data_IF_638191631275
#
_entry.id   IF_638191631275
#
_cell.length_a   1.000
_cell.length_b   1.000
_cell.length_c   1.000
_cell.angle_alpha   90.00
_cell.angle_beta   90.00
_cell.angle_gamma   90.00
#
_symmetry.space_group_name_H-M   'P 1'
#
loop_
_entity.id
_entity.type
_entity.pdbx_description
1 polymer ?
#
# COMPACT_ATOMS: atom_id res chain seq x y z
N UNK A 1 -14.33 -34.43 40.98
CA UNK A 1 -13.33 -33.98 40.38
C UNK A 1 -12.65 -32.85 40.04
N UNK A 2 -11.87 -32.16 40.88
CA UNK A 2 -11.39 -31.10 40.63
C UNK A 2 -11.53 -29.52 40.04
N UNK A 3 -12.52 -28.74 40.35
CA UNK A 3 -12.81 -27.89 40.37
C UNK A 3 -11.61 -26.49 40.83
N UNK A 4 -10.85 -27.38 41.73
CA UNK A 4 -9.43 -26.44 42.38
C UNK A 4 -8.48 -25.96 41.17
N UNK A 5 -8.36 -27.39 40.87
CA UNK A 5 -7.17 -26.74 39.27
C UNK A 5 -7.63 -25.95 38.01
N UNK A 6 -9.19 -25.87 37.89
CA UNK A 6 -9.12 -25.14 36.21
C UNK A 6 -9.10 -23.65 37.26
N UNK A 7 -9.06 -23.09 38.14
CA UNK A 7 -9.11 -21.32 39.11
C UNK A 7 -7.61 -21.34 38.79
N UNK A 8 -6.77 -22.30 39.06
CA UNK A 8 -5.06 -22.32 39.42
C UNK A 8 -5.24 -21.76 37.45
N UNK A 9 -5.12 -22.73 37.11
CA UNK A 9 -4.78 -22.66 35.49
C UNK A 9 -5.28 -21.46 34.68
N UNK A 10 -6.12 -20.95 34.93
CA UNK A 10 -7.04 -19.57 34.76
C UNK A 10 -6.06 -18.66 34.84
N UNK A 11 -6.14 -18.75 36.72
CA UNK A 11 -4.75 -17.36 37.12
C UNK A 11 -3.58 -17.92 35.99
N UNK A 12 -3.32 -18.74 36.03
CA UNK A 12 -1.56 -19.12 34.76
C UNK A 12 -1.92 -18.26 34.03
N UNK A 13 -3.03 -18.09 33.27
CA UNK A 13 -3.08 -18.05 31.65
C UNK A 13 -3.05 -16.42 32.03
N UNK A 14 -4.09 -15.83 32.91
CA UNK A 14 -4.28 -14.62 32.81
C UNK A 14 -2.81 -14.10 33.27
N UNK A 15 -1.76 -14.74 34.26
CA UNK A 15 -0.65 -14.12 34.19
C UNK A 15 0.24 -14.11 32.74
N UNK A 16 0.46 -15.19 32.73
CA UNK A 16 0.83 -15.32 31.39
C UNK A 16 0.32 -14.08 30.02
N UNK A 17 -0.88 -14.31 29.85
CA UNK A 17 -1.32 -12.99 28.73
C UNK A 17 -0.88 -11.50 29.22
N UNK A 18 -1.23 -11.64 30.77
CA UNK A 18 -0.69 -9.68 30.91
C UNK A 18 0.96 -10.13 31.06
N UNK A 19 2.06 -11.20 31.00
CA UNK A 19 3.26 -10.99 30.94
C UNK A 19 3.51 -10.76 29.42
N UNK A 20 2.50 -11.39 28.17
CA UNK A 20 3.35 -10.86 26.91
C UNK A 20 2.25 -9.71 26.82
N UNK A 21 1.81 -8.84 27.11
CA UNK A 21 1.31 -7.90 26.72
C UNK A 21 1.94 -6.66 27.61
N UNK A 22 2.79 -7.26 28.74
CA UNK A 22 3.91 -5.66 29.07
C UNK A 22 5.11 -5.99 28.57
N UNK A 23 5.49 -7.14 28.31
CA UNK A 23 6.83 -7.62 27.60
C UNK A 23 6.09 -6.71 25.79
N UNK A 24 5.66 -7.06 25.01
CA UNK A 24 4.81 -5.95 24.14
C UNK A 24 5.11 -4.78 24.31
N UNK A 25 4.84 -3.97 25.38
CA UNK A 25 4.69 -2.36 25.55
C UNK A 25 6.29 -2.01 26.10
N UNK A 26 6.95 -2.98 26.69
CA UNK A 26 8.27 -2.39 27.36
C UNK A 26 8.79 -2.25 26.10
N UNK A 27 8.53 -3.41 25.03
CA UNK A 27 9.92 -3.76 23.87
C UNK A 27 9.60 -2.42 22.66
N UNK A 28 8.39 -1.88 22.90
CA UNK A 28 8.10 -0.78 22.05
C UNK A 28 8.39 0.41 22.61
N UNK A 29 8.23 0.45 24.07
CA UNK A 29 8.75 1.82 24.61
C UNK A 29 9.96 1.66 24.62
N UNK A 30 10.81 0.87 25.12
CA UNK A 30 12.33 0.50 25.01
C UNK A 30 12.74 0.75 23.60
N UNK A 31 12.25 0.10 22.46
CA UNK A 31 12.37 1.04 20.84
C UNK A 31 12.21 2.54 20.89
N UNK A 32 11.20 2.56 21.12
CA UNK A 32 11.05 4.24 21.23
C UNK A 32 11.93 5.53 22.42
N UNK A 33 12.30 5.18 23.07
CA UNK A 33 13.81 5.41 24.22
C UNK A 33 14.89 5.56 23.19
N UNK A 34 15.02 4.44 22.47
CA UNK A 34 16.46 4.06 22.20
C UNK A 34 16.96 4.89 20.97
N UNK A 35 16.04 5.41 20.16
CA UNK A 35 16.17 5.80 18.57
C UNK A 35 16.37 7.30 18.59
N UNK A 36 16.60 7.85 19.86
CA UNK A 36 17.89 9.19 19.76
C UNK A 36 18.78 9.69 19.45
N UNK A 37 19.44 8.15 18.95
CA UNK A 37 21.63 8.21 18.36
C UNK A 37 21.87 7.25 17.50
N UNK A 38 20.70 6.52 16.80
CA UNK A 38 21.81 5.72 15.60
C UNK A 38 20.89 5.69 14.66
N UNK A 39 21.03 7.34 13.75
CA UNK A 39 20.95 7.08 12.26
C UNK A 39 22.04 7.04 11.72
N UNK A 40 22.97 5.79 11.42
CA UNK A 40 23.55 5.49 10.98
C UNK A 40 23.34 3.84 9.84
N UNK A 41 23.43 4.13 8.83
CA UNK A 41 23.02 2.38 8.01
C UNK A 41 21.82 1.34 8.07
N UNK A 42 21.16 2.14 7.04
CA UNK A 42 20.49 1.07 6.50
C UNK A 42 19.79 2.02 5.55
N UNK A 43 20.07 1.99 3.86
CA UNK A 43 19.31 2.76 3.14
C UNK A 43 18.42 1.68 2.29
N UNK A 44 17.28 1.72 2.97
CA UNK A 44 16.00 1.52 2.14
C UNK A 44 15.50 2.93 1.54
N UNK A 45 16.09 3.39 1.02
CA UNK A 45 15.46 4.97 0.38
C UNK A 45 13.87 4.78 0.17
N UNK A 46 12.90 4.91 1.12
CA UNK A 46 11.81 5.09 0.59
C UNK A 46 11.64 6.20 -0.52
N UNK A 47 11.24 5.79 -1.55
CA UNK A 47 11.10 6.74 -2.93
C UNK A 47 9.76 7.48 -2.89
N UNK A 48 9.63 8.00 -1.87
CA UNK A 48 8.39 8.65 -1.24
C UNK A 48 8.48 9.75 -2.83
N UNK A 49 8.30 9.92 -4.00
CA UNK A 49 7.75 11.07 -5.02
C UNK A 49 6.94 11.80 -5.03
N UNK A 50 6.78 12.95 -4.50
CA UNK A 50 5.56 13.97 -4.19
C UNK A 50 5.17 13.61 -5.84
N UNK A 51 3.85 13.31 -6.04
CA UNK A 51 3.36 13.69 -7.43
C UNK A 51 3.19 14.27 -8.56
N UNK A 52 3.81 15.68 -7.93
CA UNK A 52 4.17 16.68 -8.76
C UNK A 52 5.97 16.42 -9.30
N UNK A 53 6.60 16.24 -8.71
CA UNK A 53 7.91 15.58 -8.71
C UNK A 53 8.52 14.54 -9.38
N UNK A 54 7.00 13.36 -9.75
CA UNK A 54 7.32 12.27 -10.02
C UNK A 54 7.73 12.34 -11.47
N UNK A 55 6.79 13.25 -12.46
CA UNK A 55 7.69 13.53 -13.89
C UNK A 55 8.84 14.03 -13.84
N UNK A 56 9.39 15.10 -13.44
CA UNK A 56 10.52 15.71 -13.46
C UNK A 56 11.92 14.32 -12.66
N UNK A 57 11.45 13.92 -12.27
CA UNK A 57 12.25 12.18 -11.49
C UNK A 57 12.29 11.74 -12.78
N UNK A 58 10.92 10.72 -13.42
CA UNK A 58 11.26 10.41 -14.93
C UNK A 58 12.09 10.97 -15.70
N UNK A 59 12.05 12.04 -16.23
CA UNK A 59 12.41 12.44 -16.90
C UNK A 59 13.83 12.90 -16.64
N UNK A 60 14.40 12.83 -15.85
CA UNK A 60 15.76 12.78 -15.51
C UNK A 60 16.65 11.09 -15.04
N UNK A 61 15.95 10.91 -14.72
CA UNK A 61 16.17 9.58 -14.43
C UNK A 61 16.78 8.87 -15.85
N UNK A 62 15.46 8.67 -16.80
CA UNK A 62 15.44 7.74 -17.77
C UNK A 62 15.89 8.60 -19.29
N UNK A 63 16.81 10.05 -18.86
CA UNK A 63 17.01 11.07 -19.89
C UNK A 63 16.16 10.96 -21.05
N UNK A 64 15.15 11.19 -20.70
CA UNK A 64 14.12 11.27 -21.71
C UNK A 64 14.66 12.56 -22.98
N UNK A 65 14.27 12.23 -24.34
CA UNK A 65 14.27 13.45 -25.39
C UNK A 65 12.72 14.47 -25.29
N UNK A 66 12.66 15.29 -26.03
CA UNK A 66 12.04 16.30 -25.94
C UNK A 66 10.48 15.85 -26.75
N UNK A 67 10.78 14.69 -27.43
CA UNK A 67 9.53 14.00 -27.88
C UNK A 67 8.74 13.12 -27.10
N UNK A 68 9.98 12.01 -26.57
CA UNK A 68 9.23 11.31 -25.48
C UNK A 68 9.11 11.67 -24.22
N UNK A 69 9.33 13.11 -23.55
CA UNK A 69 8.98 13.83 -22.74
C UNK A 69 7.54 13.91 -22.93
N UNK A 70 7.20 14.64 -23.74
CA UNK A 70 5.64 15.04 -24.67
C UNK A 70 4.64 13.55 -24.99
N UNK A 71 5.64 12.56 -25.15
CA UNK A 71 4.49 11.51 -25.56
C UNK A 71 4.49 10.61 -23.69
N UNK A 72 5.22 10.97 -23.09
CA UNK A 72 5.15 10.68 -21.16
C UNK A 72 4.18 11.77 -20.68
N UNK A 73 3.88 12.68 -20.71
CA UNK A 73 3.09 13.49 -20.13
C UNK A 73 1.68 13.07 -20.43
N UNK A 74 1.15 12.68 -21.69
CA UNK A 74 0.19 12.39 -22.16
C UNK A 74 -0.22 10.99 -21.45
N UNK A 75 0.81 10.00 -21.84
CA UNK A 75 0.39 8.67 -21.43
C UNK A 75 0.08 8.78 -19.67
N UNK A 76 0.31 9.59 -18.99
CA UNK A 76 0.63 9.85 -17.41
C UNK A 76 -0.65 10.40 -17.41
N UNK A 77 -1.10 11.60 -18.37
CA UNK A 77 -2.71 12.45 -18.00
C UNK A 77 -3.78 11.04 -17.52
N UNK A 78 -3.77 10.43 -19.15
CA UNK A 78 -4.55 9.69 -19.32
C UNK A 78 -4.87 7.95 -18.51
N UNK A 79 -3.42 7.56 -17.80
CA UNK A 79 -3.05 6.97 -16.36
C UNK A 79 -3.80 7.62 -15.36
N UNK A 80 -3.76 8.90 -14.86
CA UNK A 80 -3.66 9.29 -13.92
C UNK A 80 -5.32 9.91 -13.44
N UNK A 81 -6.35 9.81 -15.17
CA UNK A 81 -7.43 9.82 -15.29
C UNK A 81 -7.94 8.80 -14.95
N UNK A 82 -8.02 7.40 -15.71
CA UNK A 82 -8.55 6.12 -15.69
C UNK A 82 -8.29 6.18 -14.27
N UNK A 83 -7.44 5.87 -13.70
CA UNK A 83 -6.85 5.51 -11.91
C UNK A 83 -7.71 6.16 -11.29
N UNK A 84 -7.66 7.87 -11.15
CA UNK A 84 -8.84 8.70 -10.32
C UNK A 84 -9.98 7.88 -10.28
N UNK A 85 -10.56 7.56 -11.54
CA UNK A 85 -11.79 7.25 -11.69
C UNK A 85 -12.00 5.80 -11.12
N UNK A 86 -11.26 4.97 -11.98
CA UNK A 86 -11.16 3.68 -10.29
C UNK A 86 -11.20 3.83 -9.09
N UNK A 87 -10.31 4.51 -8.82
CA UNK A 87 -10.39 4.59 -7.05
C UNK A 87 -11.44 5.55 -6.47
N UNK A 88 -12.02 6.33 -7.23
CA UNK A 88 -13.60 6.75 -7.06
C UNK A 88 -14.82 5.77 -6.88
N UNK A 89 -14.69 5.11 -7.57
CA UNK A 89 -15.28 3.75 -7.80
C UNK A 89 -15.31 3.21 -6.27
N UNK A 90 -14.13 2.57 -6.28
CA UNK A 90 -13.90 1.74 -4.92
C UNK A 90 -14.42 2.61 -3.75
N UNK A 91 -14.08 3.76 -3.69
CA UNK A 91 -14.35 4.46 -2.46
C UNK A 91 -15.60 4.75 -2.44
N UNK A 92 -16.69 4.53 -3.87
CA UNK A 92 -17.65 4.75 -3.37
C UNK A 92 -18.54 3.50 -2.48
N UNK A 93 -17.74 2.33 -3.19
CA UNK A 93 -18.26 0.91 -2.99
C UNK A 93 -17.85 0.85 -1.52
N UNK A 94 -17.02 1.33 -0.86
CA UNK A 94 -16.25 1.05 0.97
C UNK A 94 -17.31 2.08 1.61
N UNK A 95 -17.50 3.07 0.94
CA UNK A 95 -18.60 4.04 1.90
C UNK A 95 -20.31 3.40 1.76
N UNK A 96 -20.42 2.23 0.29
CA UNK A 96 -21.68 2.14 0.48
C UNK A 96 -21.76 0.69 1.58
N UNK A 97 -20.75 -0.29 1.93
CA UNK A 97 -20.02 -1.41 2.94
C UNK A 97 -20.24 -0.75 4.28
N UNK A 98 -19.69 0.40 4.36
CA UNK A 98 -20.44 1.84 5.60
C UNK A 98 -21.66 1.80 6.12
N UNK A 99 -22.12 2.07 4.97
CA UNK A 99 -23.76 2.32 5.04
C UNK A 99 -24.70 1.10 5.44
N UNK A 100 -24.05 0.07 4.41
CA UNK A 100 -25.03 -1.21 4.56
C UNK A 100 -24.35 -2.29 6.34
N UNK A 101 -23.44 -1.81 6.77
CA UNK A 101 -22.75 -2.24 8.04
C UNK A 101 -23.48 -2.07 9.21
N UNK A 102 -23.95 -0.26 8.89
CA UNK A 102 -24.55 0.23 9.73
C UNK A 102 -26.22 0.41 10.21
N UNK A 103 -26.44 -0.77 9.21
CA UNK A 103 -28.38 -0.96 9.56
C UNK A 103 -28.06 -2.01 10.84
N UNK A 104 -29.73 -1.83 11.50
CA UNK A 104 -29.81 -3.25 12.41
C UNK A 104 -29.96 -4.84 12.03
N UNK A 105 -30.01 -4.52 10.58
CA UNK A 105 -29.96 -6.52 10.01
C UNK A 105 -29.19 -6.08 9.03
N UNK A 106 -27.60 -5.91 8.65
CA UNK A 106 -27.35 -5.75 7.24
C UNK A 106 -27.30 -7.02 6.65
N UNK A 107 -27.39 -6.76 5.24
CA UNK A 107 -27.37 -7.66 4.07
C UNK A 107 -26.42 -8.36 3.64
N UNK A 108 -25.82 -9.46 4.27
CA UNK A 108 -24.88 -10.19 3.74
C UNK A 108 -24.19 -10.24 2.51
N UNK A 109 -25.42 -10.58 1.46
CA UNK A 109 -25.16 -11.06 0.50
C UNK A 109 -24.95 -9.62 -0.38
N UNK A 110 -25.34 -8.66 -0.30
CA UNK A 110 -24.84 -7.19 -0.71
C UNK A 110 -23.74 -6.78 -0.70
N UNK A 111 -23.27 -6.79 1.03
CA UNK A 111 -21.63 -6.72 1.17
C UNK A 111 -20.68 -7.74 -0.10
N UNK A 112 -21.34 -8.84 0.30
CA UNK A 112 -20.01 -9.95 -0.62
C UNK A 112 -20.11 -9.45 -2.11
N UNK A 113 -21.73 -9.06 -2.86
CA UNK A 113 -21.59 -8.29 -3.61
C UNK A 113 -20.26 -7.02 -4.05
N UNK A 114 -20.32 -5.98 -3.25
CA UNK A 114 -19.89 -5.06 -3.12
C UNK A 114 -18.12 -5.07 -3.07
N UNK A 115 -17.49 -6.26 -2.32
CA UNK A 115 -16.48 -6.91 -2.18
C UNK A 115 -16.06 -7.19 -3.56
N UNK A 116 -16.77 -7.90 -4.58
CA UNK A 116 -16.85 -8.32 -5.54
C UNK A 116 -15.87 -7.22 -6.56
N UNK A 117 -17.60 -6.39 -6.34
CA UNK A 117 -16.93 -4.83 -6.96
C UNK A 117 -15.75 -4.22 -6.95
N UNK A 118 -15.40 -4.02 -5.78
CA UNK A 118 -13.79 -3.64 -5.09
C UNK A 118 -12.74 -4.29 -5.80
N UNK A 119 -13.19 -5.75 -5.72
CA UNK A 119 -12.11 -7.03 -6.35
C UNK A 119 -12.14 -6.87 -7.70
N UNK A 120 -12.71 -6.59 -8.68
CA UNK A 120 -12.89 -6.31 -10.16
C UNK A 120 -12.35 -5.09 -10.37
N UNK A 121 -12.53 -4.06 -9.71
CA UNK A 121 -11.90 -2.15 -9.95
C UNK A 121 -10.72 -2.20 -9.54
N UNK A 122 -10.00 -3.41 -8.60
CA UNK A 122 -8.56 -3.48 -8.24
C UNK A 122 -8.18 -4.05 -9.25
N UNK A 123 -8.61 -4.93 -10.27
CA UNK A 123 -7.80 -5.61 -11.41
C UNK A 123 -8.04 -4.65 -12.54
N UNK A 124 -8.91 -3.96 -12.65
CA UNK A 124 -8.75 -2.83 -13.80
C UNK A 124 -7.87 -2.07 -13.10
N UNK A 125 -7.40 -1.28 -12.28
CA UNK A 125 -6.14 -0.60 -11.69
C UNK A 125 -5.03 -1.42 -12.59
N UNK A 126 -4.70 -2.64 -11.57
CA UNK A 126 -3.74 -3.36 -12.33
C UNK A 126 -3.35 -3.24 -13.83
N UNK A 127 -4.45 -3.41 -14.54
CA UNK A 127 -4.41 -3.53 -16.08
C UNK A 127 -4.04 -2.22 -16.70
N UNK A 128 -4.53 -1.04 -16.36
CA UNK A 128 -3.96 -0.11 -16.58
C UNK A 128 -2.46 0.40 -16.09
N UNK A 129 -2.06 -0.19 -15.07
CA UNK A 129 -1.03 0.51 -14.47
C UNK A 129 0.23 -0.34 -15.73
N UNK A 130 -0.21 -2.34 -16.50
CA UNK A 130 0.05 -2.61 -16.95
C UNK A 130 0.31 -1.96 -18.49
N UNK A 131 -1.00 -1.28 -18.50
CA UNK A 131 -0.82 -0.46 -20.21
C UNK A 131 -0.19 0.68 -20.14
N UNK A 132 0.10 1.03 -18.91
CA UNK A 132 0.85 2.64 -18.83
C UNK A 132 2.23 2.05 -19.17
N UNK A 133 2.66 1.25 -18.37
CA UNK A 133 4.30 0.28 -18.71
C UNK A 133 4.75 0.37 -19.48
N UNK A 134 3.97 -0.59 -20.56
CA UNK A 134 4.37 -1.08 -21.71
C UNK A 134 4.04 0.26 -23.22
N UNK A 135 3.12 0.87 -22.74
CA UNK A 135 3.08 2.44 -23.80
C UNK A 135 4.64 2.85 -23.46
N UNK A 136 4.96 2.81 -22.26
CA UNK A 136 6.19 3.77 -21.13
C UNK A 136 7.28 3.11 -21.96
N UNK A 137 7.62 1.59 -21.81
CA UNK A 137 8.14 0.54 -22.43
C UNK A 137 8.81 0.78 -23.80
N UNK A 138 7.61 1.24 -25.03
CA UNK A 138 7.43 1.18 -26.48
C UNK A 138 8.02 2.42 -26.84
N UNK A 139 8.09 3.54 -26.43
CA UNK A 139 9.03 4.73 -26.14
C UNK A 139 10.20 4.91 -26.22
N UNK A 140 10.68 3.70 -25.30
CA UNK A 140 12.08 4.10 -24.40
C UNK A 140 13.30 3.39 -25.56
N UNK A 141 14.11 3.81 -25.31
CA UNK A 141 15.26 2.83 -26.06
C UNK A 141 15.92 1.53 -24.76
N UNK A 142 16.69 0.62 -25.66
CA UNK A 142 17.20 -0.47 -24.62
C UNK A 142 17.86 0.02 -23.07
N UNK A 143 18.71 0.93 -23.55
CA UNK A 143 19.21 1.62 -22.17
C UNK A 143 18.19 1.98 -21.41
N UNK A 144 17.26 2.67 -22.04
CA UNK A 144 15.96 3.23 -20.94
C UNK A 144 15.41 2.56 -20.58
N UNK A 145 14.98 1.26 -20.99
CA UNK A 145 13.77 0.69 -20.84
C UNK A 145 14.91 -0.54 -19.63
N UNK A 146 16.07 -0.53 -19.34
CA UNK A 146 16.43 -1.23 -18.10
C UNK A 146 16.48 -0.30 -17.19
N UNK A 147 16.36 0.87 -17.24
CA UNK A 147 16.57 2.02 -15.92
C UNK A 147 15.20 2.39 -16.04
N UNK A 148 14.29 1.89 -16.69
CA UNK A 148 12.86 2.15 -16.42
C UNK A 148 11.91 1.25 -15.77
N UNK A 149 12.51 -0.27 -15.84
CA UNK A 149 12.38 -1.30 -14.81
C UNK A 149 13.05 -1.35 -13.63
N UNK A 150 14.03 -1.18 -13.21
CA UNK A 150 14.85 -0.70 -12.17
C UNK A 150 13.43 0.58 -11.27
N UNK A 151 13.29 1.32 -11.79
CA UNK A 151 12.64 2.31 -11.47
C UNK A 151 11.26 1.67 -10.72
N UNK A 152 10.99 0.84 -11.81
CA UNK A 152 9.11 -0.25 -11.53
C UNK A 152 9.07 -0.71 -10.05
N UNK A 153 10.36 -1.25 -10.25
CA UNK A 153 10.83 -2.09 -9.17
C UNK A 153 11.26 -2.00 -8.03
N UNK A 154 12.05 -1.01 -7.97
CA UNK A 154 11.90 0.11 -6.32
C UNK A 154 10.66 0.76 -5.97
N UNK A 155 9.65 1.17 -6.99
CA UNK A 155 8.52 1.46 -6.47
C UNK A 155 7.78 0.52 -5.94
N UNK A 156 7.14 -0.75 -6.48
CA UNK A 156 6.62 -1.88 -6.01
C UNK A 156 7.10 -2.59 -4.76
N UNK A 157 8.30 -2.73 -4.51
CA UNK A 157 9.39 -2.91 -3.09
C UNK A 157 8.78 -1.65 -2.11
N UNK A 158 8.72 -0.66 -2.92
CA UNK A 158 8.33 0.58 -1.40
C UNK A 158 7.17 0.65 -0.85
N UNK A 159 5.91 0.50 -1.56
CA UNK A 159 4.67 0.33 -1.62
C UNK A 159 4.28 -0.41 -0.44
N UNK A 160 4.76 -1.97 -0.84
CA UNK A 160 4.89 -2.51 0.32
C UNK A 160 4.77 -2.15 2.15
N UNK A 161 5.90 -1.61 2.22
CA UNK A 161 5.59 -0.70 3.63
C UNK A 161 4.59 0.29 3.86
N UNK A 162 3.29 0.15 2.88
CA UNK A 162 2.40 1.32 3.23
C UNK A 162 0.64 0.70 3.70
N UNK A 163 0.98 -0.66 3.69
CA UNK A 163 -0.47 -1.88 4.31
C UNK A 163 -0.23 -1.77 5.45
N UNK A 164 1.28 -1.39 5.80
CA UNK A 164 1.38 -2.34 7.54
C UNK A 164 1.20 -0.56 8.20
N UNK A 165 1.00 0.79 7.41
CA UNK A 165 1.09 2.04 8.52
C UNK A 165 0.34 2.84 8.62
N UNK A 166 -1.05 2.09 8.41
CA UNK A 166 -2.99 2.72 9.06
C UNK A 166 -3.15 1.61 10.10
N UNK A 167 -2.25 1.93 10.96
CA UNK A 167 -2.77 1.74 11.95
C UNK A 167 -1.90 2.41 13.46
N UNK A 168 -2.07 3.82 13.41
CA UNK A 168 -1.94 4.66 14.51
C UNK A 168 -2.46 6.08 14.24
#
# INVERSE_FOLDING_TARGET
>A
MDYFNKNKILIWIIIVLLAINISTVVTIAYHFYSHGRTERINNKRHVRIPNKQFGRFMFRELDLNKSQRRNFQNFRNEYNHNAKKISREMMEKRNEIFVELSKENPDTTKLFEMAEDIGIYHKNLKKETIRHYLRMKKMCTEPQQKKLMRIYNAMQNSKADIVCKMRR
#
